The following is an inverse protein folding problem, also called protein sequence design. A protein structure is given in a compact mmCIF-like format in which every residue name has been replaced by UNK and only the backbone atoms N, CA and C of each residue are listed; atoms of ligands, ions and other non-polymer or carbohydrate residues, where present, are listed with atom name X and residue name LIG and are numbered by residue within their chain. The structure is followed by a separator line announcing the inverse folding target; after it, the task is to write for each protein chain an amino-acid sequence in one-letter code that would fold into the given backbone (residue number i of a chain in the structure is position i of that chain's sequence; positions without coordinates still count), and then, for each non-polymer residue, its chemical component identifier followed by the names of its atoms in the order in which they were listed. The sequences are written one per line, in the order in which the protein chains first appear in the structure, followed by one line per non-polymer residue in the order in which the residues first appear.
data_IF_508057067358
#
_entry.id   IF_508057067358
#
_cell.length_a   1.000
_cell.length_b   1.000
_cell.length_c   1.000
_cell.angle_alpha   90.00
_cell.angle_beta   90.00
_cell.angle_gamma   90.00
#
_symmetry.space_group_name_H-M   'P 1'
#
loop_
_entity.id
_entity.type
_entity.pdbx_description
1 polymer ?
#
# COMPACT_ATOMS: atom_id res chain seq x y z
N UNK A 1 -23.88 -12.46 -31.04
CA UNK A 1 -22.53 -11.90 -31.15
C UNK A 1 -21.56 -12.14 -30.04
N UNK A 2 -20.72 -12.73 -30.17
CA UNK A 2 -19.37 -12.79 -29.29
C UNK A 2 -19.46 -11.86 -28.45
N UNK A 3 -19.17 -12.07 -26.95
CA UNK A 3 -18.76 -10.67 -25.61
C UNK A 3 -17.36 -11.11 -25.61
N UNK A 4 -16.81 -9.73 -25.52
CA UNK A 4 -15.03 -10.03 -24.82
C UNK A 4 -15.39 -10.91 -23.89
N UNK A 5 -13.74 -11.53 -24.30
CA UNK A 5 -13.43 -11.99 -22.67
C UNK A 5 -13.02 -11.20 -21.68
N UNK A 6 -12.71 -11.69 -20.52
CA UNK A 6 -12.48 -10.96 -19.30
C UNK A 6 -11.51 -10.49 -19.13
N UNK A 7 -10.32 -11.37 -19.70
CA UNK A 7 -9.07 -10.97 -20.32
C UNK A 7 -9.04 -9.54 -21.44
N UNK A 8 -9.93 -9.72 -22.16
CA UNK A 8 -9.99 -8.15 -23.20
C UNK A 8 -10.08 -7.42 -22.00
N UNK A 9 -11.19 -7.23 -21.72
CA UNK A 9 -11.97 -6.51 -20.76
C UNK A 9 -10.73 -5.92 -20.00
N UNK A 10 -9.92 -6.51 -18.97
CA UNK A 10 -8.72 -5.87 -18.46
C UNK A 10 -7.19 -5.82 -18.84
N UNK A 11 -7.40 -6.03 -20.17
CA UNK A 11 -6.23 -5.45 -21.29
C UNK A 11 -6.42 -4.36 -21.63
N UNK A 12 -8.22 -3.97 -21.99
CA UNK A 12 -8.51 -2.28 -22.17
C UNK A 12 -8.49 -1.63 -20.92
N UNK A 13 -8.71 -2.17 -19.80
CA UNK A 13 -8.49 -1.23 -18.60
C UNK A 13 -7.34 -0.95 -18.44
N UNK A 14 -6.21 -1.83 -18.79
CA UNK A 14 -4.44 -1.96 -18.76
C UNK A 14 -4.05 -0.70 -19.61
N UNK A 15 -4.90 -0.64 -20.57
CA UNK A 15 -4.13 0.37 -21.83
C UNK A 15 -3.31 -1.11 -22.97
N UNK A 16 -3.34 -2.58 -22.31
CA UNK A 16 -2.49 -3.57 -23.39
C UNK A 16 -3.09 -3.95 -24.44
N UNK A 17 -4.24 -3.06 -24.80
CA UNK A 17 -4.50 -3.93 -26.07
C UNK A 17 -4.06 -3.23 -27.28
N UNK A 18 -3.67 -3.19 -28.43
CA UNK A 18 -3.71 -2.38 -29.72
C UNK A 18 -4.87 -1.78 -29.78
N UNK A 19 -4.81 -0.68 -30.75
CA UNK A 19 -5.49 0.31 -31.45
C UNK A 19 -6.79 -0.20 -32.05
N UNK A 20 -6.88 -1.14 -32.65
CA UNK A 20 -7.99 -1.57 -33.31
C UNK A 20 -9.01 -2.27 -32.37
N UNK A 21 -8.46 -3.23 -31.84
CA UNK A 21 -9.06 -4.65 -30.16
C UNK A 21 -9.13 -3.18 -29.43
N UNK A 22 -8.71 -2.69 -28.93
CA UNK A 22 -9.09 -1.52 -28.17
C UNK A 22 -10.81 -0.86 -28.76
N UNK A 23 -10.76 -0.47 -30.31
CA UNK A 23 -11.98 0.42 -30.37
C UNK A 23 -12.76 -1.00 -30.57
N UNK A 24 -12.95 -1.59 -31.00
CA UNK A 24 -13.49 -3.19 -31.23
C UNK A 24 -14.32 -3.26 -29.89
N UNK A 25 -13.45 -3.15 -28.86
CA UNK A 25 -13.93 -4.04 -27.15
C UNK A 25 -15.05 -2.57 -26.67
N UNK A 26 -14.35 -1.24 -26.96
CA UNK A 26 -14.87 -0.24 -26.60
C UNK A 26 -16.54 -0.33 -27.04
N UNK A 27 -16.45 -0.21 -28.76
CA UNK A 27 -17.48 -0.03 -29.22
C UNK A 27 -19.16 -1.10 -28.91
N UNK A 28 -18.32 -2.29 -28.54
CA UNK A 28 -18.87 -3.69 -28.11
C UNK A 28 -19.22 -3.00 -26.73
N UNK A 29 -18.71 -2.46 -25.87
CA UNK A 29 -18.94 -1.66 -24.38
C UNK A 29 -20.07 -1.16 -24.77
N UNK A 30 -20.11 -0.04 -25.41
CA UNK A 30 -21.42 0.64 -25.57
C UNK A 30 -22.69 0.57 -26.24
N UNK A 31 -21.96 -0.86 -26.66
CA UNK A 31 -23.89 -1.49 -27.34
C UNK A 31 -24.17 -2.92 -26.22
N UNK A 32 -23.45 -3.40 -25.13
CA UNK A 32 -23.92 -4.33 -24.55
C UNK A 32 -24.18 -4.17 -23.41
N UNK A 33 -25.10 -4.09 -22.57
CA UNK A 33 -25.29 -3.37 -21.38
C UNK A 33 -24.47 -4.41 -20.18
N UNK A 34 -24.51 -5.52 -20.83
CA UNK A 34 -23.78 -6.83 -19.79
C UNK A 34 -22.38 -6.53 -19.49
N UNK A 35 -21.68 -6.11 -20.56
CA UNK A 35 -20.44 -5.78 -20.70
C UNK A 35 -19.76 -4.40 -19.97
N UNK A 36 -20.78 -3.71 -20.79
CA UNK A 36 -20.73 -2.32 -19.90
C UNK A 36 -21.09 -2.40 -18.05
N UNK A 37 -21.80 -3.46 -17.68
CA UNK A 37 -21.71 -3.48 -15.75
C UNK A 37 -20.50 -4.01 -15.59
N UNK A 38 -19.96 -5.44 -16.32
CA UNK A 38 -19.04 -6.29 -16.13
C UNK A 38 -17.68 -5.20 -16.37
N UNK A 39 -17.37 -4.25 -17.19
CA UNK A 39 -16.51 -3.54 -17.21
C UNK A 39 -16.49 -2.23 -16.02
N UNK A 40 -17.71 -1.74 -15.82
CA UNK A 40 -17.44 -0.65 -14.80
C UNK A 40 -17.58 -1.20 -13.13
N UNK A 41 -17.76 -2.50 -13.16
CA UNK A 41 -17.72 -3.46 -11.96
C UNK A 41 -15.94 -3.49 -11.80
N UNK A 42 -15.13 -3.73 -13.06
CA UNK A 42 -13.72 -4.81 -12.91
C UNK A 42 -12.89 -2.75 -12.48
N UNK A 43 -13.41 -1.94 -13.37
CA UNK A 43 -12.83 -0.65 -12.94
C UNK A 43 -13.49 -0.04 -11.60
N UNK A 44 -14.15 -0.45 -10.88
CA UNK A 44 -14.33 -0.04 -9.45
C UNK A 44 -13.89 -0.56 -8.56
N UNK A 45 -13.67 -1.56 -8.44
CA UNK A 45 -12.70 -2.97 -7.74
C UNK A 45 -11.48 -2.68 -7.75
N UNK A 46 -10.80 -2.41 -9.08
CA UNK A 46 -9.24 -1.58 -9.21
C UNK A 46 -9.11 -0.22 -8.33
N UNK A 47 -9.99 0.79 -8.76
CA UNK A 47 -10.22 2.05 -7.85
C UNK A 47 -9.90 1.80 -6.59
N UNK A 48 -11.14 0.53 -6.27
CA UNK A 48 -10.89 1.11 -4.82
C UNK A 48 -9.94 0.01 -4.40
N UNK A 49 -9.37 -0.78 -4.29
CA UNK A 49 -7.86 -1.62 -4.74
C UNK A 49 -6.72 -0.77 -4.56
N UNK A 50 -6.48 0.29 -5.33
CA UNK A 50 -5.83 1.26 -5.69
C UNK A 50 -5.72 2.75 -4.30
N UNK A 51 -6.51 2.62 -3.74
CA UNK A 51 -6.98 3.92 -2.72
C UNK A 51 -6.37 2.85 -0.88
N UNK A 52 -6.72 1.51 -1.30
CA UNK A 52 -6.49 0.56 0.21
C UNK A 52 -4.93 0.42 0.20
N UNK A 53 -3.93 0.69 -0.94
CA UNK A 53 -2.93 0.79 -0.65
C UNK A 53 -1.90 1.85 0.07
N UNK A 54 -1.85 2.01 1.32
CA UNK A 54 -0.94 3.13 1.71
C UNK A 54 0.20 3.51 0.72
N UNK A 55 0.56 4.41 0.37
CA UNK A 55 2.02 4.77 -0.07
C UNK A 55 2.83 4.50 0.78
N UNK A 56 3.94 4.26 -0.19
CA UNK A 56 5.07 3.29 0.95
C UNK A 56 5.68 4.48 1.78
N UNK A 57 6.18 6.30 1.47
CA UNK A 57 6.47 6.86 2.69
C UNK A 57 5.28 6.70 3.92
N UNK A 58 4.26 6.49 3.66
CA UNK A 58 2.99 6.86 5.15
C UNK A 58 3.03 5.55 6.02
N UNK A 59 3.93 4.14 5.28
CA UNK A 59 3.94 2.83 5.47
C UNK A 59 5.64 2.82 6.44
N UNK A 60 6.54 3.69 6.01
CA UNK A 60 7.42 3.97 6.64
C UNK A 60 7.51 4.56 7.79
N UNK A 61 6.68 5.84 7.83
CA UNK A 61 6.08 6.76 9.23
C UNK A 61 5.79 6.32 10.39
N UNK A 62 5.09 5.26 9.61
CA UNK A 62 4.21 4.29 10.44
C UNK A 62 4.95 3.39 11.28
N UNK A 63 5.65 2.91 10.48
CA UNK A 63 6.74 1.60 11.39
C UNK A 63 7.97 2.38 12.08
N UNK A 64 8.23 3.72 11.80
CA UNK A 64 8.71 4.39 12.53
C UNK A 64 8.17 4.97 13.86
N UNK A 65 6.81 5.21 13.78
CA UNK A 65 6.17 5.81 15.17
C UNK A 65 5.75 4.68 15.65
N UNK A 66 5.43 3.73 15.33
CA UNK A 66 5.01 2.16 15.82
C UNK A 66 6.66 1.82 16.95
N UNK A 67 7.90 2.02 16.36
CA UNK A 67 9.51 1.65 16.66
C UNK A 67 9.29 3.07 18.51
N UNK A 68 9.34 3.91 17.93
CA UNK A 68 8.89 4.30 18.99
C UNK A 68 8.32 4.91 19.95
N UNK A 69 6.97 4.14 19.51
CA UNK A 69 6.33 4.01 20.46
C UNK A 69 6.95 2.82 21.65
N UNK A 70 7.24 1.76 20.94
CA UNK A 70 7.53 1.03 21.69
C UNK A 70 9.01 0.71 22.32
N UNK A 71 9.85 1.72 21.93
CA UNK A 71 11.36 2.56 22.74
C UNK A 71 10.51 3.58 23.69
N UNK A 72 9.62 3.85 23.99
CA UNK A 72 9.07 4.88 24.73
C UNK A 72 8.55 4.01 26.32
N UNK A 73 7.88 3.24 25.85
CA UNK A 73 6.95 2.27 26.57
C UNK A 73 7.82 0.82 27.03
N UNK A 74 9.26 0.43 26.51
CA UNK A 74 9.83 -0.29 27.15
C UNK A 74 10.62 0.13 28.51
N UNK A 75 10.73 -1.25 29.58
CA UNK A 75 11.35 -0.61 30.64
C UNK A 75 12.32 -0.42 30.04
N UNK A 76 12.85 1.16 31.27
CA UNK A 76 13.96 1.82 31.01
C UNK A 76 15.00 0.86 31.68
N UNK A 77 16.16 0.36 31.33
CA UNK A 77 17.40 -0.41 32.26
C UNK A 77 18.19 0.57 32.81
N UNK A 78 17.71 1.72 32.70
CA UNK A 78 18.81 2.43 33.81
C UNK A 78 18.24 3.11 34.93
N UNK A 79 18.40 2.53 35.96
CA UNK A 79 19.11 3.30 37.58
C UNK A 79 19.45 2.19 38.14
N UNK A 80 20.63 1.83 38.20
CA UNK A 80 21.40 1.23 39.00
C UNK A 80 23.07 1.80 39.19
N UNK A 81 22.80 3.02 40.09
CA UNK A 81 23.77 3.89 40.09
C UNK A 81 24.37 2.90 41.28
N UNK A 82 25.77 2.94 41.28
CA UNK A 82 26.48 2.62 42.21
C UNK A 82 27.94 3.44 41.94
N UNK A 83 27.67 4.63 42.94
CA UNK A 83 28.96 5.55 43.09
C UNK A 83 30.46 5.23 42.91
N UNK A 84 31.00 6.15 42.27
CA UNK A 84 32.76 6.25 42.69
C UNK A 84 32.98 6.51 44.34
N UNK A 85 32.84 6.11 44.82
CA UNK A 85 34.07 6.31 45.94
C UNK A 85 35.04 7.23 45.95
N UNK A 86 34.74 8.22 46.55
CA UNK A 86 35.42 9.17 47.63
C UNK A 86 36.73 8.66 47.99
N UNK A 87 37.53 9.61 47.45
CA UNK A 87 38.50 10.68 47.53
C UNK A 87 39.32 10.53 48.95
N UNK A 88 40.55 10.09 48.81
CA UNK A 88 41.34 9.55 49.86
C UNK A 88 42.88 10.26 49.36
N UNK A 89 43.50 10.71 50.77
CA UNK A 89 44.11 11.87 50.19
C UNK A 89 45.12 11.60 51.72
N UNK A 90 46.43 12.20 51.88
CA UNK A 90 47.43 11.31 51.97
C UNK A 90 48.08 11.03 53.65
N UNK A 91 49.32 10.19 54.10
CA UNK A 91 49.87 10.08 54.92
C UNK A 91 51.73 10.01 54.42
N UNK A 92 52.32 10.59 55.76
CA UNK A 92 53.14 11.10 55.71
C UNK A 92 54.24 9.94 55.27
#
# INVERSE_FOLDING_TARGET
MNCPSTEELSALYDGLLGRASARAVRNHIADCPRCAQEFATLHRMLQNAARSVAPAPLLDRARAMTRSLREQTAPRKHLSAASPKTRSLPRR
#
